data_IF_483482676722
#
_entry.id   IF_483482676722
#
_cell.length_a   1.000
_cell.length_b   1.000
_cell.length_c   1.000
_cell.angle_alpha   90.00
_cell.angle_beta   90.00
_cell.angle_gamma   90.00
#
_symmetry.space_group_name_H-M   'P 1'
#
loop_
_entity.id
_entity.type
_entity.pdbx_description
1 polymer ?
#
# COMPACT_ATOMS: atom_id res chain seq x y z
N UNK A 1 -11.15 -7.27 21.84
CA UNK A 1 -10.79 -6.05 20.58
C UNK A 1 -9.86 -6.29 20.30
N UNK A 2 -8.86 -6.36 19.35
CA UNK A 2 -7.62 -6.27 19.04
C UNK A 2 -7.19 -4.92 19.17
N UNK A 3 -6.25 -5.12 19.55
CA UNK A 3 -5.30 -4.01 19.71
C UNK A 3 -4.00 -3.47 18.95
N UNK A 4 -3.53 -2.41 18.05
CA UNK A 4 -2.19 -2.41 17.80
C UNK A 4 -1.85 -1.07 18.13
N UNK A 5 -0.42 -1.53 17.76
CA UNK A 5 0.67 -0.27 18.13
C UNK A 5 1.24 0.00 16.74
N UNK A 6 1.54 1.81 16.43
CA UNK A 6 1.88 1.71 15.14
C UNK A 6 2.89 3.35 15.10
N UNK A 7 3.58 3.64 14.30
CA UNK A 7 3.87 4.60 14.25
C UNK A 7 4.17 4.77 12.48
N UNK A 8 3.62 6.14 11.89
CA UNK A 8 3.89 6.30 10.63
C UNK A 8 4.85 7.80 10.40
N UNK A 9 5.40 7.50 9.16
CA UNK A 9 6.21 8.91 9.06
C UNK A 9 5.78 8.83 6.84
N UNK A 10 6.37 9.76 6.77
CA UNK A 10 6.73 10.17 5.60
C UNK A 10 7.83 11.20 5.21
N UNK A 11 8.81 11.07 3.90
CA UNK A 11 9.51 12.68 3.77
C UNK A 11 9.42 12.54 2.67
N UNK A 12 9.73 13.45 1.09
CA UNK A 12 10.39 13.77 0.33
C UNK A 12 11.55 13.12 -0.51
N UNK A 13 12.11 13.05 0.65
CA UNK A 13 13.59 12.72 0.24
C UNK A 13 14.56 13.89 0.03
N UNK A 14 15.66 13.19 -0.23
CA UNK A 14 16.62 14.87 -0.71
C UNK A 14 16.74 15.18 -2.07
N UNK A 15 16.02 14.77 -3.44
CA UNK A 15 15.79 14.47 -4.52
C UNK A 15 14.93 15.36 -5.21
N UNK A 16 13.47 14.81 -4.40
CA UNK A 16 12.21 15.43 -5.04
C UNK A 16 11.85 16.79 -4.19
N UNK A 17 11.43 17.77 -4.75
CA UNK A 17 10.85 18.99 -3.79
C UNK A 17 9.34 18.99 -3.27
N UNK A 18 8.55 17.59 -3.54
CA UNK A 18 7.36 17.62 -3.32
C UNK A 18 6.97 15.80 -2.90
N UNK A 19 6.13 15.76 -1.91
CA UNK A 19 5.76 14.27 -1.34
C UNK A 19 4.56 14.21 -2.18
N UNK A 20 4.35 12.85 -3.02
CA UNK A 20 3.18 12.52 -3.04
C UNK A 20 2.44 11.47 -2.49
N UNK A 21 3.54 11.01 -1.69
CA UNK A 21 2.56 10.38 -0.88
C UNK A 21 2.01 10.43 0.24
N UNK A 22 0.62 9.81 0.39
CA UNK A 22 -0.21 9.70 1.16
C UNK A 22 -0.53 8.37 2.30
N UNK A 23 -0.77 8.26 3.62
CA UNK A 23 -0.71 7.17 4.65
C UNK A 23 -2.22 7.91 5.12
N UNK A 24 -2.53 6.06 5.74
CA UNK A 24 -3.26 6.74 6.96
C UNK A 24 -3.01 5.16 8.02
N UNK A 25 -3.30 5.79 9.20
CA UNK A 25 -2.88 5.45 10.53
C UNK A 25 -3.55 5.40 11.27
N UNK A 26 -4.71 4.38 11.32
CA UNK A 26 -5.71 4.49 12.20
C UNK A 26 -5.76 3.04 13.16
N UNK A 27 -6.88 2.98 13.62
CA UNK A 27 -6.89 1.67 14.68
C UNK A 27 -7.24 0.46 13.82
N UNK A 28 -8.13 0.88 13.08
CA UNK A 28 -9.44 -0.11 11.81
C UNK A 28 -8.55 -0.38 10.94
N UNK A 29 -7.53 0.28 10.05
CA UNK A 29 -7.02 0.58 8.80
C UNK A 29 -5.86 1.35 8.80
N UNK A 30 -4.98 0.67 8.16
CA UNK A 30 -3.40 1.33 7.65
C UNK A 30 -3.25 1.55 6.50
N UNK A 31 -2.77 1.94 5.55
CA UNK A 31 -2.65 2.44 4.02
C UNK A 31 -1.64 3.38 3.78
N UNK A 32 -1.15 3.02 2.82
CA UNK A 32 -0.27 3.71 2.35
C UNK A 32 -0.26 3.97 0.44
N UNK A 33 0.06 5.22 0.29
CA UNK A 33 -0.78 5.49 -1.54
C UNK A 33 0.41 6.42 -1.92
N UNK A 34 1.04 5.95 -3.10
CA UNK A 34 2.35 6.58 -3.71
C UNK A 34 1.69 7.22 -5.12
N UNK A 35 1.47 8.75 -4.83
CA UNK A 35 0.89 9.14 -6.00
C UNK A 35 2.17 9.33 -7.05
N UNK A 36 0.86 9.46 -8.48
CA UNK A 36 1.88 9.51 -9.77
C UNK A 36 1.31 10.49 -10.71
N UNK A 37 1.67 11.02 -11.34
CA UNK A 37 1.40 11.91 -12.37
C UNK A 37 2.42 13.21 -12.04
N UNK A 38 1.99 14.66 -13.31
CA UNK A 38 2.79 15.69 -13.73
C UNK A 38 1.97 16.09 -12.52
N UNK A 39 3.27 17.23 -12.14
CA UNK A 39 3.14 18.59 -11.10
C UNK A 39 1.89 18.06 -10.01
N UNK A 40 1.35 18.52 -9.30
CA UNK A 40 0.43 18.42 -8.40
C UNK A 40 -0.38 17.28 -8.19
N UNK A 41 -0.63 16.50 -9.07
CA UNK A 41 -1.60 15.61 -9.55
C UNK A 41 -1.55 14.00 -9.09
N UNK A 42 -0.62 13.68 -8.47
CA UNK A 42 0.11 12.44 -7.95
C UNK A 42 -0.59 12.44 -6.08
N UNK A 43 -0.06 13.69 -5.72
CA UNK A 43 -0.92 14.30 -4.12
C UNK A 43 -2.11 14.19 -4.07
N UNK A 44 -2.64 14.73 -5.29
CA UNK A 44 -4.48 14.99 -5.37
C UNK A 44 -5.35 13.18 -5.45
N UNK A 45 -4.40 12.52 -5.90
CA UNK A 45 -4.78 10.85 -6.51
C UNK A 45 -4.52 10.23 -4.97
N UNK A 46 -3.36 10.65 -4.46
CA UNK A 46 -3.24 9.62 -3.07
C UNK A 46 -3.93 9.99 -2.11
N UNK A 47 -4.11 11.70 -2.20
CA UNK A 47 -5.09 11.75 -0.80
C UNK A 47 -6.36 11.68 -1.25
N UNK A 48 -7.25 11.85 -2.30
CA UNK A 48 -8.52 11.41 -2.41
C UNK A 48 -9.00 9.57 -1.96
N UNK A 49 -7.50 8.74 -2.52
CA UNK A 49 -7.56 7.36 -2.15
C UNK A 49 -7.68 7.27 -1.08
N UNK A 50 -6.70 8.19 0.29
CA UNK A 50 -6.80 7.79 1.46
C UNK A 50 -7.98 8.05 2.33
N UNK A 51 -8.60 9.54 1.88
CA UNK A 51 -9.96 10.07 2.02
C UNK A 51 -10.80 8.94 2.08
N UNK A 52 -11.30 8.46 0.74
CA UNK A 52 -12.12 7.77 0.86
C UNK A 52 -11.86 6.44 2.01
N UNK A 53 -10.78 5.70 1.46
CA UNK A 53 -10.60 4.69 2.30
C UNK A 53 -10.55 4.41 3.86
N UNK A 54 -10.22 6.04 4.23
CA UNK A 54 -10.24 6.37 5.34
C UNK A 54 -11.64 6.26 6.31
N UNK A 55 -12.73 6.81 5.15
CA UNK A 55 -14.01 6.73 5.80
C UNK A 55 -15.06 5.00 5.39
N UNK A 56 -14.18 4.53 4.48
CA UNK A 56 -14.94 3.26 4.37
C UNK A 56 -14.89 2.30 5.51
N UNK A 57 -13.16 2.40 6.18
CA UNK A 57 -13.13 1.50 6.78
C UNK A 57 -12.79 2.15 8.05
N UNK A 58 -13.29 3.10 8.22
CA UNK A 58 -14.00 3.88 9.67
C UNK A 58 -13.95 2.98 11.10
N UNK A 59 -14.74 1.62 10.55
CA UNK A 59 -15.36 0.74 11.72
C UNK A 59 -14.72 -0.83 10.94
N UNK A 60 -13.57 -0.91 10.31
CA UNK A 60 -12.60 -2.22 9.44
C UNK A 60 -14.04 -2.60 7.84
N UNK A 61 -13.15 -3.42 7.67
CA UNK A 61 -13.99 -4.17 6.66
C UNK A 61 -15.20 -5.13 6.96
N UNK A 62 -16.74 -5.21 6.47
CA UNK A 62 -17.54 -6.40 7.37
C UNK A 62 -17.14 -7.60 5.97
N UNK A 63 -16.81 -7.70 5.07
CA UNK A 63 -16.26 -8.22 4.04
C UNK A 63 -15.22 -8.35 3.02
N UNK A 64 -14.81 -9.07 2.15
CA UNK A 64 -13.18 -9.29 1.29
C UNK A 64 -14.21 -8.35 0.24
N UNK A 65 -15.50 -8.21 -0.03
CA UNK A 65 -16.16 -7.96 -1.26
C UNK A 65 -16.24 -6.25 -0.80
N UNK A 66 -16.61 -5.92 0.76
CA UNK A 66 -16.94 -4.82 0.66
C UNK A 66 -15.54 -3.97 0.85
N UNK A 67 -13.99 -4.75 1.16
CA UNK A 67 -13.05 -4.06 1.24
C UNK A 67 -12.39 -3.92 -0.05
N UNK A 68 -12.92 -4.83 -1.38
CA UNK A 68 -12.42 -4.60 -2.63
C UNK A 68 -12.89 -3.40 -3.40
N UNK A 69 -14.85 -3.48 -2.66
CA UNK A 69 -15.59 -2.60 -3.48
C UNK A 69 -14.69 -0.97 -2.65
N UNK A 70 -14.81 -0.84 -1.67
CA UNK A 70 -13.51 0.72 -1.48
C UNK A 70 -12.72 0.86 -1.85
N UNK A 71 -12.04 0.00 -2.46
CA UNK A 71 -10.43 0.25 -3.12
C UNK A 71 -11.67 0.60 -4.87
N UNK A 72 -12.46 0.22 -5.16
CA UNK A 72 -13.26 0.42 -6.66
C UNK A 72 -13.75 1.88 -6.58
N UNK A 73 -14.13 2.10 -4.98
CA UNK A 73 -14.99 3.43 -5.35
C UNK A 73 -13.38 4.66 -4.76
N UNK A 74 -12.66 4.24 -4.54
CA UNK A 74 -11.28 5.14 -4.87
C UNK A 74 -10.94 5.51 -6.26
N UNK A 75 -10.87 4.16 -6.74
CA UNK A 75 -10.39 4.23 -8.20
C UNK A 75 -11.23 5.15 -9.23
N UNK A 76 -12.53 5.47 -8.91
CA UNK A 76 -13.54 5.18 -9.63
C UNK A 76 -13.51 7.35 -9.44
N UNK A 77 -13.16 7.00 -8.14
CA UNK A 77 -13.32 9.11 -7.97
C UNK A 77 -12.11 9.82 -8.62
N UNK A 78 -11.07 8.54 -7.89
CA UNK A 78 -9.49 9.53 -8.51
C UNK A 78 -10.08 9.54 -10.05
N UNK A 79 -10.29 7.98 -10.95
CA UNK A 79 -10.54 8.38 -12.51
C UNK A 79 -11.56 9.40 -13.43
N UNK A 80 -12.73 9.48 -12.52
CA UNK A 80 -13.51 10.69 -12.37
C UNK A 80 -12.77 11.87 -12.30
N UNK A 81 -11.93 12.26 -11.31
CA UNK A 81 -11.32 13.39 -10.93
C UNK A 81 -10.47 14.21 -12.24
N UNK A 82 -9.88 13.11 -12.39
CA UNK A 82 -8.72 12.90 -13.59
C UNK A 82 -9.38 13.29 -15.24
N UNK A 83 -10.46 13.23 -15.45
CA UNK A 83 -11.22 13.38 -16.47
C UNK A 83 -12.01 14.75 -16.70
N UNK A 84 -12.36 15.35 -15.39
CA UNK A 84 -13.10 16.49 -15.02
C UNK A 84 -12.29 17.77 -14.91
N UNK A 85 -10.93 17.31 -14.58
CA UNK A 85 -10.04 18.56 -15.30
C UNK A 85 -8.71 18.46 -15.52
N UNK A 86 -8.41 18.78 -16.44
CA UNK A 86 -7.34 18.56 -17.46
C UNK A 86 -5.93 18.94 -16.52
N UNK A 87 -5.23 19.77 -15.69
CA UNK A 87 -4.50 19.36 -14.62
C UNK A 87 -4.42 18.85 -14.13
N UNK A 88 -5.29 17.94 -13.98
CA UNK A 88 -5.55 15.88 -13.35
C UNK A 88 -4.98 15.23 -14.56
N UNK A 89 -4.95 15.12 -15.91
CA UNK A 89 -4.66 14.21 -16.41
C UNK A 89 -3.98 13.36 -16.47
N UNK A 90 -4.39 11.92 -16.36
CA UNK A 90 -3.28 10.67 -15.77
C UNK A 90 -2.84 11.07 -14.78
N UNK A 91 -2.94 11.39 -13.80
CA UNK A 91 -2.99 11.29 -12.18
C UNK A 91 -3.29 10.04 -11.91
N UNK A 92 -2.63 8.77 -11.16
CA UNK A 92 -3.25 7.95 -10.54
C UNK A 92 -2.37 7.72 -9.24
N UNK A 93 -2.54 6.84 -8.70
CA UNK A 93 -1.59 6.52 -7.07
C UNK A 93 -1.58 4.71 -7.41
N UNK A 94 -0.41 4.61 -6.54
CA UNK A 94 -0.62 2.95 -5.71
C UNK A 94 -2.04 2.89 -4.43
N UNK A 95 -1.37 1.89 -4.16
CA UNK A 95 -2.47 1.35 -2.92
C UNK A 95 -2.01 -0.12 -2.31
N UNK A 96 -1.18 0.02 -1.19
CA UNK A 96 -1.31 -0.76 0.14
C UNK A 96 -2.39 -0.49 0.94
N UNK A 97 -3.09 -1.74 1.36
CA UNK A 97 -3.87 -1.63 2.61
C UNK A 97 -3.67 -2.34 3.72
N UNK A 98 -3.85 -2.51 4.80
CA UNK A 98 -3.72 -3.39 5.71
C UNK A 98 -5.19 -2.70 6.76
N UNK A 99 -6.29 -3.90 7.05
CA UNK A 99 -7.30 -3.39 7.48
C UNK A 99 -8.14 -4.65 8.11
N UNK A 100 -8.82 -4.48 9.43
CA UNK A 100 -9.35 -4.95 10.16
C UNK A 100 -10.29 -5.55 9.21
N UNK A 101 -10.84 -7.46 9.33
CA UNK A 101 -11.89 -7.83 8.55
C UNK A 101 -13.05 -8.23 9.88
N UNK A 102 -13.87 -7.39 9.86
CA UNK A 102 -14.74 -7.98 11.13
C UNK A 102 -16.18 -8.85 10.41
N UNK A 103 -16.37 -9.86 10.76
CA UNK A 103 -17.31 -10.86 9.84
C UNK A 103 -18.27 -11.35 11.31
N UNK A 104 -19.78 -11.11 10.96
CA UNK A 104 -20.31 -11.21 11.87
C UNK A 104 -20.43 -12.98 12.62
N UNK A 105 -20.39 -13.06 13.87
CA UNK A 105 -20.23 -14.15 14.01
C UNK A 105 -18.84 -15.02 13.91
N UNK A 106 -17.41 -14.55 13.17
CA UNK A 106 -16.22 -14.86 12.98
C UNK A 106 -15.20 -14.23 14.34
N UNK A 107 -14.24 -14.85 14.30
CA UNK A 107 -12.94 -13.92 14.83
C UNK A 107 -12.43 -13.02 13.73
N UNK A 108 -12.27 -11.76 14.57
CA UNK A 108 -11.46 -10.65 13.80
C UNK A 108 -10.66 -10.97 12.83
N UNK A 109 -10.30 -10.95 11.55
CA UNK A 109 -9.05 -11.30 10.78
C UNK A 109 -8.59 -9.97 10.16
N UNK A 110 -7.18 -10.19 9.80
CA UNK A 110 -7.00 -8.62 8.67
C UNK A 110 -6.90 -9.35 7.29
N UNK A 111 -7.12 -8.10 6.39
CA UNK A 111 -7.45 -7.83 5.19
C UNK A 111 -5.86 -7.07 4.47
N UNK A 112 -5.84 -7.69 3.81
CA UNK A 112 -4.04 -7.12 3.16
C UNK A 112 -5.38 -6.85 1.74
N UNK A 113 -5.00 -5.74 0.89
CA UNK A 113 -5.34 -5.13 -0.37
C UNK A 113 -4.01 -4.85 -0.61
N UNK A 114 -3.90 -4.64 -2.48
CA UNK A 114 -2.79 -3.76 -3.48
C UNK A 114 -3.23 -3.58 -4.56
N UNK A 115 -3.00 -2.95 -4.96
CA UNK A 115 -2.58 -1.85 -6.41
C UNK A 115 -1.32 -1.23 -6.53
N UNK A 116 -0.59 -1.26 -7.74
CA UNK A 116 0.67 -0.89 -7.44
C UNK A 116 1.83 -1.85 -6.83
N UNK A 117 2.59 -1.03 -7.26
CA UNK A 117 4.10 -1.77 -6.17
C UNK A 117 4.25 -1.13 -4.69
N UNK A 118 3.26 -0.45 -4.14
CA UNK A 118 3.46 -0.60 -2.63
C UNK A 118 3.53 -1.34 -2.14
N UNK A 119 4.45 -1.95 -0.74
CA UNK A 119 3.94 -3.08 -0.47
C UNK A 119 3.71 -3.02 0.76
N UNK A 120 3.17 -4.50 1.56
CA UNK A 120 2.75 -4.74 2.85
C UNK A 120 3.66 -6.12 2.99
N UNK A 121 4.50 -6.43 4.31
CA UNK A 121 5.77 -6.93 4.78
C UNK A 121 4.78 -7.66 5.99
N UNK A 122 4.62 -8.69 6.74
CA UNK A 122 4.55 -9.31 7.69
C UNK A 122 6.00 -9.75 8.51
N UNK A 123 6.14 -9.17 9.52
CA UNK A 123 7.36 -9.82 10.06
C UNK A 123 7.20 -11.14 11.45
N UNK A 124 7.26 -12.20 11.61
CA UNK A 124 6.30 -13.31 12.25
C UNK A 124 7.79 -14.21 12.70
N UNK A 125 7.69 -14.38 13.84
CA UNK A 125 8.84 -15.69 14.67
C UNK A 125 10.30 -14.87 13.82
N UNK A 126 10.73 -14.01 13.54
CA UNK A 126 12.13 -14.06 12.74
C UNK A 126 11.96 -13.41 11.92
N UNK A 127 11.37 -13.76 11.00
CA UNK A 127 11.18 -13.77 9.59
C UNK A 127 10.12 -12.31 8.70
N UNK A 128 11.09 -11.94 8.01
CA UNK A 128 10.36 -10.64 7.24
C UNK A 128 9.86 -11.55 6.38
N UNK A 129 8.60 -11.13 5.77
CA UNK A 129 7.82 -12.00 4.52
C UNK A 129 6.81 -10.49 4.02
N UNK A 130 7.42 -10.65 2.66
CA UNK A 130 6.32 -10.11 1.83
C UNK A 130 5.01 -10.51 1.80
N UNK A 131 3.73 -9.79 1.88
CA UNK A 131 2.53 -10.41 1.66
C UNK A 131 2.01 -10.54 0.12
N UNK A 132 2.13 -9.08 -0.30
CA UNK A 132 1.87 -8.36 -1.88
C UNK A 132 2.91 -8.60 -2.78
N UNK A 133 2.62 -8.88 -4.02
CA UNK A 133 2.83 -9.21 -4.46
C UNK A 133 2.67 -7.77 -6.08
N UNK A 134 4.07 -7.09 -6.54
CA UNK A 134 4.55 -5.71 -7.06
C UNK A 134 3.26 -5.82 -8.41
N UNK A 135 2.62 -5.16 -9.00
CA UNK A 135 2.30 -4.88 -10.37
C UNK A 135 2.74 -4.06 -10.74
N UNK A 136 4.46 -4.78 -11.24
CA UNK A 136 5.16 -4.19 -12.08
C UNK A 136 5.65 -4.10 -13.03
N UNK A 137 6.32 -3.89 -13.69
CA UNK A 137 7.10 -4.60 -15.46
C UNK A 137 7.71 -5.44 -14.82
N UNK A 138 9.09 -5.13 -14.14
CA UNK A 138 9.90 -6.39 -13.85
C UNK A 138 9.33 -7.46 -12.75
N UNK A 139 8.13 -7.26 -12.32
CA UNK A 139 7.86 -8.56 -11.49
C UNK A 139 7.05 -9.31 -12.11
N UNK A 140 6.30 -8.95 -13.36
CA UNK A 140 6.14 -9.85 -14.31
C UNK A 140 7.46 -10.35 -15.57
N UNK A 141 8.22 -10.00 -15.53
CA UNK A 141 9.25 -10.76 -16.17
C UNK A 141 10.20 -11.75 -15.09
N UNK A 142 10.17 -11.24 -13.93
CA UNK A 142 10.59 -11.83 -12.52
C UNK A 142 9.68 -13.56 -12.67
N UNK A 143 8.20 -13.12 -13.03
CA UNK A 143 7.00 -14.15 -12.75
C UNK A 143 7.36 -15.15 -13.72
N UNK A 144 7.73 -14.68 -15.06
CA UNK A 144 7.68 -15.87 -16.44
C UNK A 144 9.07 -15.80 -16.48
N UNK A 145 9.78 -15.92 -15.90
CA UNK A 145 11.71 -16.41 -15.46
C UNK A 145 12.24 -15.90 -16.23
N UNK A 146 12.06 -14.47 -16.95
CA UNK A 146 13.10 -13.84 -18.03
C UNK A 146 14.01 -13.14 -17.01
N UNK A 147 14.00 -12.54 -15.80
CA UNK A 147 15.07 -11.91 -15.26
C UNK A 147 14.69 -12.14 -14.04
N UNK A 148 16.16 -12.49 -13.05
CA UNK A 148 16.06 -12.99 -11.41
C UNK A 148 15.46 -11.86 -10.37
N UNK A 149 15.11 -12.25 -9.76
CA UNK A 149 14.69 -11.47 -7.76
C UNK A 149 15.87 -9.98 -8.08
N UNK A 150 16.83 -10.58 -7.98
CA UNK A 150 18.28 -9.42 -8.37
C UNK A 150 18.03 -8.83 -9.35
N UNK A 151 17.78 -8.81 -10.56
CA UNK A 151 17.98 -8.20 -11.75
C UNK A 151 17.14 -7.09 -11.57
N UNK A 152 16.03 -7.74 -11.18
CA UNK A 152 15.02 -6.65 -11.17
C UNK A 152 15.09 -5.56 -10.60
N UNK A 153 15.87 -5.49 -9.31
CA UNK A 153 16.53 -4.36 -8.46
C UNK A 153 17.07 -3.50 -9.29
N UNK A 154 17.93 -3.61 -10.66
CA UNK A 154 18.42 -2.92 -11.39
C UNK A 154 18.37 -2.54 -12.77
N UNK A 155 17.20 -3.22 -13.15
CA UNK A 155 16.47 -3.18 -14.08
C UNK A 155 16.26 -1.30 -14.66
N UNK A 156 16.82 -1.60 -16.13
CA UNK A 156 15.97 0.15 -16.28
C UNK A 156 14.77 0.29 -16.11
N UNK A 157 13.81 -0.36 -16.03
CA UNK A 157 12.28 -0.27 -16.11
C UNK A 157 12.06 -0.69 -15.29
N UNK A 158 12.44 -0.85 -13.56
CA UNK A 158 12.17 -1.12 -12.30
C UNK A 158 10.50 -0.69 -11.80
N UNK A 159 10.89 0.96 -12.26
CA UNK A 159 9.48 1.82 -12.03
C UNK A 159 8.24 2.00 -12.94
N UNK A 160 8.09 1.14 -13.76
CA UNK A 160 6.87 1.08 -14.87
C UNK A 160 6.14 0.00 -13.96
N UNK A 161 5.17 0.91 -13.26
CA UNK A 161 3.73 0.04 -12.61
C UNK A 161 2.81 -0.07 -13.28
N UNK A 162 2.39 -1.12 -13.62
CA UNK A 162 1.22 -1.73 -14.88
C UNK A 162 -0.25 -1.95 -14.24
N UNK A 163 -0.26 -1.43 -13.08
CA UNK A 163 -1.37 -1.50 -12.34
C UNK A 163 -1.84 0.02 -11.32
N UNK A 164 -2.33 0.76 -11.40
CA UNK A 164 -2.49 2.06 -10.42
C UNK A 164 -3.88 2.43 -10.19
N UNK A 165 -4.40 2.52 -9.03
CA UNK A 165 -6.25 3.48 -9.62
C UNK A 165 -6.10 4.65 -10.11
N UNK A 166 -6.92 4.99 -10.56
CA UNK A 166 -7.33 6.42 -11.70
C UNK A 166 -6.76 6.13 -12.66
N UNK A 167 -6.32 5.46 -12.81
CA UNK A 167 -5.54 5.37 -14.43
C UNK A 167 -7.06 4.06 -15.70
N UNK A 168 -7.35 3.55 -15.25
CA UNK A 168 -8.16 3.04 -16.11
C UNK A 168 -9.86 2.80 -15.04
N UNK A 169 -10.60 2.83 -16.03
CA UNK A 169 -12.36 2.83 -15.24
C UNK A 169 -12.62 1.90 -14.19
N UNK A 170 -11.92 0.71 -14.21
CA UNK A 170 -12.18 -0.24 -13.20
C UNK A 170 -11.07 -0.59 -12.91
N UNK A 171 -10.44 -1.29 -11.64
CA UNK A 171 -9.84 -1.77 -11.31
C UNK A 171 -9.59 -2.76 -10.25
N UNK A 172 -8.83 -3.96 -10.24
CA UNK A 172 -8.94 -5.11 -9.58
C UNK A 172 -7.82 -5.27 -8.61
N UNK A 173 -8.34 -4.78 -7.25
CA UNK A 173 -7.35 -5.20 -6.25
C UNK A 173 -6.80 -6.86 -6.16
N UNK A 174 -5.87 -7.43 -5.96
CA UNK A 174 -5.21 -8.44 -5.25
C UNK A 174 -5.50 -8.70 -3.72
N UNK A 175 -6.06 -9.28 -2.77
CA UNK A 175 -6.37 -8.84 -1.88
C UNK A 175 -6.23 -10.62 -0.77
N UNK A 176 -5.44 -10.83 0.06
CA UNK A 176 -4.84 -11.92 1.11
C UNK A 176 -5.61 -11.60 2.69
N UNK A 177 -6.11 -12.60 2.88
CA UNK A 177 -6.76 -12.53 4.30
C UNK A 177 -5.85 -13.38 5.47
N UNK A 178 -5.63 -12.80 6.61
CA UNK A 178 -4.64 -12.96 7.18
C UNK A 178 -5.40 -13.23 8.73
N UNK A 179 -4.94 -14.07 9.58
CA UNK A 179 -5.31 -14.38 11.03
C UNK A 179 -4.65 -13.50 11.52
N UNK A 180 -5.28 -12.43 12.70
CA UNK A 180 -4.64 -11.44 13.53
C UNK A 180 -3.65 -13.11 14.68
N UNK A 181 -2.48 -12.42 14.62
CA UNK A 181 -1.32 -13.22 15.84
C UNK A 181 -0.79 -12.32 16.64
N UNK A 182 -1.05 -12.78 17.43
CA UNK A 182 -0.02 -11.83 19.11
C UNK A 182 1.09 -11.45 18.57
N UNK A 183 1.71 -10.50 18.37
CA UNK A 183 3.42 -10.46 17.86
C UNK A 183 3.46 -10.40 16.45
N UNK A 184 2.39 -10.20 15.74
CA UNK A 184 2.92 -10.24 13.96
C UNK A 184 3.60 -8.78 14.04
N UNK A 185 3.71 -8.35 13.68
CA UNK A 185 4.20 -6.75 12.97
C UNK A 185 4.26 -6.42 11.55
N UNK A 186 3.82 -5.54 11.00
CA UNK A 186 3.54 -5.14 9.35
C UNK A 186 4.39 -3.58 9.06
N UNK A 187 4.69 -3.51 7.79
CA UNK A 187 5.68 -2.95 7.38
C UNK A 187 4.86 -2.20 6.05
N UNK A 188 4.27 -1.20 6.04
CA UNK A 188 3.62 -0.91 4.42
C UNK A 188 4.07 0.02 4.56
N UNK A 189 4.83 0.40 3.14
CA UNK A 189 6.01 1.45 2.40
C UNK A 189 5.18 1.60 0.81
N UNK A 190 5.60 2.45 0.68
CA UNK A 190 5.66 3.14 -0.89
C UNK A 190 7.55 2.37 -1.58
N UNK A 191 7.73 2.34 -2.96
CA UNK A 191 9.13 2.13 -3.51
C UNK A 191 9.57 2.70 -3.03
N UNK A 192 10.07 4.26 -2.73
CA UNK A 192 10.74 4.53 -2.16
C UNK A 192 11.42 4.16 -0.85
N UNK A 193 11.17 3.59 0.33
CA UNK A 193 11.74 2.68 1.29
C UNK A 193 12.46 1.48 0.42
N UNK A 194 11.81 0.73 -0.22
CA UNK A 194 12.54 -0.56 -0.72
C UNK A 194 13.81 -0.22 -1.96
N UNK A 195 13.36 0.84 -3.01
CA UNK A 195 14.41 1.08 -3.37
C UNK A 195 15.99 1.84 -2.92
N UNK A 196 15.63 2.40 -1.48
CA UNK A 196 16.86 2.63 -0.81
C UNK A 196 17.18 1.49 0.33
N UNK A 197 16.80 1.13 0.69
CA UNK A 197 16.84 0.42 1.97
C UNK A 197 16.87 -1.51 1.51
N UNK A 198 17.51 -2.04 1.80
CA UNK A 198 17.93 -3.90 1.70
C UNK A 198 16.75 -4.36 2.53
N UNK A 199 16.14 -5.40 2.02
CA UNK A 199 14.85 -6.16 3.00
C UNK A 199 15.87 -6.43 3.99
N UNK A 200 16.93 -7.41 4.36
CA UNK A 200 17.83 -7.80 5.90
C UNK A 200 17.76 -6.69 6.66
N UNK A 201 17.99 -4.95 6.27
CA UNK A 201 17.76 -3.79 7.21
C UNK A 201 16.48 -3.66 7.65
N UNK A 202 15.67 -3.52 6.73
CA UNK A 202 13.75 -3.76 7.08
C UNK A 202 13.58 -4.39 7.82
N UNK A 203 14.25 -6.00 7.59
CA UNK A 203 14.40 -7.25 8.61
C UNK A 203 14.43 -7.02 10.05
N UNK A 204 15.71 -6.38 10.23
CA UNK A 204 16.46 -5.62 11.40
C UNK A 204 16.03 -4.72 12.08
N UNK A 205 15.52 -3.66 11.48
CA UNK A 205 14.55 -2.70 11.56
C UNK A 205 13.43 -3.34 12.64
N UNK A 206 12.36 -4.03 12.00
CA UNK A 206 11.48 -4.33 12.01
C UNK A 206 11.50 -5.64 13.63
N UNK A 207 12.63 -6.20 13.43
CA UNK A 207 12.78 -7.33 14.62
C UNK A 207 13.46 -6.34 15.57
N UNK A 208 13.89 -5.05 16.51
CA UNK A 208 14.42 -4.24 17.30
C UNK A 208 13.05 -4.48 17.83
N UNK A 209 13.51 -4.51 19.20
CA UNK A 209 12.35 -4.18 19.92
C UNK A 209 12.29 -2.84 20.29
N UNK A 210 11.09 -2.27 19.46
CA UNK A 210 10.80 -0.85 19.49
C UNK A 210 10.42 -0.92 21.12
N UNK A 211 11.10 -0.28 21.69
CA UNK A 211 10.24 0.49 23.10
C UNK A 211 9.56 1.52 22.45
N UNK A 212 8.24 1.92 22.37
CA UNK A 212 7.67 3.12 21.71
C UNK A 212 7.94 3.54 22.96
N UNK A 213 8.42 4.35 23.50
CA UNK A 213 8.26 5.08 24.94
C UNK A 213 7.63 6.32 24.62
N UNK A 214 6.81 6.26 25.88
CA UNK A 214 5.72 7.19 26.16
C UNK A 214 5.96 8.48 25.98
N UNK A 215 5.61 9.28 25.10
CA UNK A 215 5.19 10.69 25.19
C UNK A 215 3.80 10.88 25.15
#
# INVERSE_FOLDING_TARGET
>A
MVQFRWGATTNPGLVRSENEDTFIAEPMVFAVADGMGGHQAGEVASALAASILRDRFRAGATSEDAAAAAVGEANAAIYGAARANAAHTGMGTTLTVLAVLTTEGESDRLVVLNVGDSRTYRFRAGRLQRVTVDHSYVQELVATGHISVEEARTHPRRNIVTRALGIEPTVRADLWTLPIVRGDRFVLCSDGLVDEVPEDEILEATASSWSIDRT
#
